data_IF_277083511303
#
_entry.id   IF_277083511303
#
_cell.length_a   1.000
_cell.length_b   1.000
_cell.length_c   1.000
_cell.angle_alpha   90.00
_cell.angle_beta   90.00
_cell.angle_gamma   90.00
#
_symmetry.space_group_name_H-M   'P 1'
#
loop_
_entity.id
_entity.type
_entity.pdbx_description
1 polymer ?
#
# COMPACT_ATOMS: atom_id res chain seq x y z
N UNK A 1 11.86 34.97 10.35
CA UNK A 1 12.39 33.49 11.56
C UNK A 1 12.26 32.48 11.18
N UNK A 2 12.68 31.41 10.78
CA UNK A 2 12.66 30.01 10.78
C UNK A 2 12.20 29.49 12.23
N UNK A 3 11.84 29.38 12.92
CA UNK A 3 11.40 28.57 14.41
C UNK A 3 12.26 27.24 13.83
N UNK A 4 13.62 27.47 14.60
CA UNK A 4 14.28 25.90 14.11
C UNK A 4 13.75 24.98 15.51
N UNK A 5 13.36 23.52 15.01
CA UNK A 5 12.83 22.66 16.18
C UNK A 5 14.18 22.94 17.07
N UNK A 6 13.65 22.54 18.15
CA UNK A 6 15.09 22.56 19.42
C UNK A 6 15.88 21.36 19.00
N UNK A 7 16.93 21.06 19.35
CA UNK A 7 17.97 20.08 19.00
C UNK A 7 17.44 19.08 20.33
N UNK A 8 16.95 17.81 19.98
CA UNK A 8 16.93 17.15 20.68
C UNK A 8 18.36 16.00 20.43
N UNK A 9 18.88 15.78 21.73
CA UNK A 9 19.63 14.38 22.20
C UNK A 9 19.05 13.57 22.17
N UNK A 10 18.14 12.94 22.18
CA UNK A 10 17.47 11.73 22.45
C UNK A 10 17.69 10.81 21.78
N UNK A 11 18.59 10.39 20.93
CA UNK A 11 18.92 9.54 19.95
C UNK A 11 20.60 9.13 20.07
N UNK A 12 21.43 10.21 21.35
CA UNK A 12 22.84 10.18 21.27
C UNK A 12 23.15 9.07 21.99
N UNK A 13 22.59 8.20 22.88
CA UNK A 13 22.63 7.01 23.82
C UNK A 13 21.33 5.88 23.33
N UNK A 14 20.98 6.01 22.07
CA UNK A 14 19.57 5.02 22.00
C UNK A 14 20.03 3.83 22.13
N UNK A 15 18.72 3.50 23.43
CA UNK A 15 19.34 1.75 23.38
C UNK A 15 18.29 1.02 22.46
N UNK A 16 18.60 0.36 21.45
CA UNK A 16 18.25 -0.99 20.68
C UNK A 16 18.28 -1.90 21.63
N UNK A 17 16.76 -2.48 21.17
CA UNK A 17 16.74 -3.86 21.35
C UNK A 17 17.01 -4.71 21.21
N UNK A 18 17.67 -6.38 21.15
CA UNK A 18 18.69 -6.89 20.84
C UNK A 18 18.23 -7.73 19.63
N UNK A 19 17.35 -7.99 19.32
CA UNK A 19 16.90 -8.02 17.51
C UNK A 19 17.35 -6.70 16.62
N UNK A 20 17.19 -5.29 17.03
CA UNK A 20 17.73 -4.35 16.23
C UNK A 20 19.12 -4.25 16.11
N UNK A 21 19.58 -4.10 17.35
CA UNK A 21 20.76 -4.69 17.23
C UNK A 21 22.20 -5.63 16.55
N UNK A 22 21.26 -6.95 16.26
CA UNK A 22 21.75 -7.79 15.61
C UNK A 22 21.43 -7.06 13.48
N UNK A 23 20.65 -6.90 14.12
CA UNK A 23 20.18 -5.49 12.53
C UNK A 23 21.33 -4.80 11.88
N UNK A 24 21.63 -3.83 13.05
CA UNK A 24 22.84 -3.22 12.46
C UNK A 24 24.02 -3.71 12.82
N UNK A 25 24.19 -4.92 13.40
CA UNK A 25 25.80 -5.85 13.24
C UNK A 25 25.71 -5.87 11.77
N UNK A 26 25.75 -5.03 10.85
CA UNK A 26 26.34 -5.55 9.30
C UNK A 26 27.78 -4.68 8.71
N UNK A 27 28.65 -5.90 8.31
CA UNK A 27 29.22 -5.06 7.29
C UNK A 27 29.17 -4.29 6.33
N UNK A 28 29.73 -3.14 6.59
CA UNK A 28 30.02 -1.46 5.85
C UNK A 28 31.04 -2.48 4.52
N UNK A 29 30.87 -2.10 3.06
CA UNK A 29 31.63 -2.35 2.25
C UNK A 29 32.28 -0.67 1.97
N UNK A 30 33.26 -0.77 1.08
CA UNK A 30 33.90 0.63 0.54
C UNK A 30 33.12 1.21 -0.19
N UNK A 31 31.75 0.93 -0.39
CA UNK A 31 30.74 1.44 -1.27
C UNK A 31 29.93 2.20 -0.60
N UNK A 32 29.58 1.51 0.68
CA UNK A 32 28.83 1.93 1.79
C UNK A 32 29.59 3.19 2.79
N UNK A 33 30.25 3.09 2.84
CA UNK A 33 31.33 4.21 3.25
C UNK A 33 31.36 5.58 1.88
N UNK A 34 31.77 5.32 1.05
CA UNK A 34 30.78 6.69 0.04
C UNK A 34 29.89 6.94 0.27
N UNK A 35 28.87 6.07 -0.13
CA UNK A 35 27.19 6.16 0.05
C UNK A 35 27.10 6.91 1.60
N UNK A 36 27.58 6.73 2.97
CA UNK A 36 27.84 7.19 3.84
C UNK A 36 28.33 8.59 3.82
N UNK A 37 29.29 8.97 3.06
CA UNK A 37 29.93 10.23 3.10
C UNK A 37 28.99 11.07 2.60
N UNK A 38 28.20 10.76 1.01
CA UNK A 38 27.55 11.91 0.84
C UNK A 38 25.97 11.97 1.17
N UNK A 39 25.57 10.90 2.63
CA UNK A 39 24.74 11.51 3.17
C UNK A 39 24.87 12.08 4.32
N UNK A 40 26.37 12.02 4.98
CA UNK A 40 27.03 13.12 5.83
C UNK A 40 26.85 14.09 5.35
N UNK A 41 27.57 14.63 4.27
CA UNK A 41 27.26 15.65 3.23
C UNK A 41 26.17 16.52 3.09
N UNK A 42 24.93 16.02 2.99
CA UNK A 42 23.64 16.35 2.61
C UNK A 42 22.97 16.64 3.62
N UNK A 43 23.76 15.77 5.03
CA UNK A 43 23.04 16.36 6.21
C UNK A 43 24.18 18.40 6.30
N UNK A 44 25.39 18.24 6.63
CA UNK A 44 26.16 18.80 6.85
C UNK A 44 25.87 20.49 6.06
N UNK A 45 24.87 20.16 4.74
CA UNK A 45 24.49 21.48 3.89
C UNK A 45 23.44 21.75 4.44
N UNK A 46 22.49 20.92 5.26
CA UNK A 46 21.17 21.30 5.89
C UNK A 46 21.50 23.02 6.81
N UNK A 47 22.83 23.09 7.00
CA UNK A 47 23.15 24.42 7.73
C UNK A 47 22.23 24.11 9.44
N UNK A 48 21.44 23.14 9.31
CA UNK A 48 20.64 22.99 11.06
C UNK A 48 20.77 21.35 11.27
N UNK A 49 21.03 21.81 12.83
CA UNK A 49 21.27 20.44 13.81
C UNK A 49 19.86 19.87 13.96
N UNK A 50 19.83 18.72 13.53
CA UNK A 50 18.96 18.06 13.50
C UNK A 50 19.72 16.57 14.74
N UNK A 51 18.60 16.10 15.64
CA UNK A 51 18.55 15.37 16.86
C UNK A 51 19.01 13.67 16.02
N UNK A 52 18.31 13.41 14.85
CA UNK A 52 18.72 12.23 14.13
C UNK A 52 19.97 12.00 13.15
N UNK A 53 21.07 13.27 14.11
CA UNK A 53 22.54 12.90 13.51
C UNK A 53 22.94 11.67 13.99
N UNK A 54 23.11 11.89 15.25
CA UNK A 54 23.58 10.36 15.91
C UNK A 54 23.16 9.33 15.30
N UNK A 55 21.84 9.11 14.80
CA UNK A 55 21.36 7.18 14.03
C UNK A 55 21.53 7.87 12.50
N UNK A 56 22.45 8.51 12.17
CA UNK A 56 22.63 8.18 10.39
C UNK A 56 22.94 7.01 9.55
N UNK A 57 24.39 6.91 10.72
CA UNK A 57 24.87 5.32 9.98
C UNK A 57 23.19 4.39 9.96
N UNK A 58 22.58 4.56 11.24
CA UNK A 58 21.71 2.86 11.92
C UNK A 58 20.84 3.58 10.65
N UNK A 59 20.45 4.84 10.19
CA UNK A 59 19.59 5.06 8.90
C UNK A 59 19.69 4.31 7.77
N UNK A 60 20.93 4.43 7.86
CA UNK A 60 21.47 3.90 6.49
C UNK A 60 21.33 2.17 6.53
N UNK A 61 22.17 1.72 7.28
CA UNK A 61 21.77 0.39 7.50
C UNK A 61 20.33 -0.24 7.35
N UNK A 62 19.65 0.06 8.08
CA UNK A 62 18.17 0.00 8.23
C UNK A 62 17.66 -0.47 6.73
N UNK A 63 17.88 1.00 6.15
CA UNK A 63 17.22 1.02 5.05
C UNK A 63 17.96 0.76 3.84
N UNK A 64 19.30 0.68 3.26
CA UNK A 64 19.53 0.37 2.13
C UNK A 64 20.03 -1.17 2.47
N UNK A 65 20.87 -1.71 3.82
CA UNK A 65 21.13 -2.91 4.01
C UNK A 65 20.12 -3.83 4.19
N UNK A 66 18.92 -3.67 5.09
CA UNK A 66 18.29 -4.77 5.97
C UNK A 66 16.66 -3.88 5.15
N UNK A 67 16.27 -2.98 4.71
CA UNK A 67 15.33 -2.78 3.85
C UNK A 67 14.07 -2.67 4.29
N UNK A 68 14.44 -2.15 5.41
CA UNK A 68 12.95 -2.29 6.74
C UNK A 68 12.21 -0.92 6.34
N UNK A 69 11.01 -1.09 6.73
CA UNK A 69 9.75 -0.10 5.88
C UNK A 69 10.11 1.31 6.85
N UNK A 70 9.65 2.57 6.42
CA UNK A 70 9.41 3.69 7.10
C UNK A 70 8.28 3.35 8.46
N UNK A 71 7.64 2.64 8.42
CA UNK A 71 6.53 2.39 9.90
C UNK A 71 7.51 1.57 10.16
N UNK A 72 8.44 0.78 10.32
CA UNK A 72 8.88 -0.22 11.18
C UNK A 72 10.19 0.71 12.18
N UNK A 73 10.54 1.65 10.54
CA UNK A 73 11.62 2.58 11.85
C UNK A 73 10.57 3.68 12.57
N UNK A 74 9.72 4.28 12.43
CA UNK A 74 9.33 4.77 13.21
C UNK A 74 8.82 4.14 14.32
N UNK A 75 8.23 2.85 14.20
CA UNK A 75 8.47 2.36 15.56
C UNK A 75 9.53 1.85 16.25
N UNK A 76 10.49 1.70 16.05
CA UNK A 76 11.96 1.47 16.46
C UNK A 76 12.43 2.60 17.18
N UNK A 77 12.04 4.10 16.75
CA UNK A 77 12.30 5.28 17.35
C UNK A 77 10.87 5.79 18.40
N UNK A 78 9.76 5.45 18.01
CA UNK A 78 9.02 5.79 18.75
C UNK A 78 8.38 7.24 18.36
N UNK A 79 8.35 7.06 17.06
CA UNK A 79 8.16 8.29 16.26
C UNK A 79 6.80 8.50 15.25
N UNK A 80 6.08 9.51 14.72
CA UNK A 80 5.23 9.53 13.33
C UNK A 80 6.51 8.70 12.09
N UNK A 81 5.50 8.26 10.98
CA UNK A 81 5.97 7.67 9.61
C UNK A 81 6.48 9.35 9.13
N UNK A 82 5.71 10.11 8.99
CA UNK A 82 5.56 11.32 8.01
C UNK A 82 7.38 11.79 8.99
N UNK A 83 8.03 12.24 10.16
CA UNK A 83 9.08 12.07 10.52
C UNK A 83 9.91 11.52 9.85
N UNK A 84 9.80 10.51 10.29
CA UNK A 84 10.86 9.58 9.22
C UNK A 84 11.01 9.91 8.09
N UNK A 85 10.22 10.13 7.53
CA UNK A 85 10.18 10.65 5.79
C UNK A 85 10.70 11.61 5.57
N UNK A 86 10.52 12.67 6.41
CA UNK A 86 11.48 13.80 6.25
C UNK A 86 12.55 13.51 6.93
N UNK A 87 13.02 13.28 7.62
CA UNK A 87 14.92 12.80 7.69
C UNK A 87 15.59 11.77 6.41
N UNK A 88 14.74 10.70 6.09
CA UNK A 88 15.24 10.05 4.86
C UNK A 88 14.71 11.33 3.11
N UNK A 89 14.40 12.15 3.39
CA UNK A 89 14.39 13.29 2.42
C UNK A 89 16.05 13.97 2.16
N UNK A 90 15.78 14.60 3.57
CA UNK A 90 16.71 15.71 4.29
C UNK A 90 18.07 14.66 4.02
N UNK A 91 18.30 13.29 4.09
CA UNK A 91 19.37 12.58 3.86
C UNK A 91 19.31 12.22 2.80
N UNK A 92 18.62 12.41 1.97
CA UNK A 92 18.84 12.20 0.65
C UNK A 92 18.62 10.29 0.74
N UNK A 93 17.90 9.56 1.63
CA UNK A 93 17.61 8.25 1.49
C UNK A 93 16.55 7.77 1.33
N UNK A 94 15.58 8.84 -0.06
CA UNK A 94 13.99 8.82 0.09
C UNK A 94 13.99 7.71 -0.92
N UNK A 95 13.35 6.31 -0.62
CA UNK A 95 12.95 5.48 -1.72
C UNK A 95 12.07 5.73 -2.96
N UNK A 96 12.12 5.58 -4.27
CA UNK A 96 11.41 5.62 -5.35
C UNK A 96 10.04 4.46 -4.69
N UNK A 97 8.98 5.35 -5.37
CA UNK A 97 7.50 4.53 -4.88
C UNK A 97 7.58 2.60 -5.43
N UNK A 98 8.85 2.77 -6.43
CA UNK A 98 8.88 1.35 -7.13
C UNK A 98 9.88 0.41 -6.00
N UNK A 99 10.38 0.67 -5.27
CA UNK A 99 11.81 0.47 -4.18
C UNK A 99 10.77 -0.15 -3.38
N UNK A 100 9.94 1.19 -2.79
CA UNK A 100 9.14 0.35 -1.81
C UNK A 100 7.73 -0.30 -1.77
N UNK A 101 7.19 -0.36 -2.67
CA UNK A 101 6.03 -1.42 -3.28
C UNK A 101 6.99 -2.54 -3.50
N UNK A 102 8.24 -2.80 -3.81
CA UNK A 102 8.88 -4.02 -3.64
C UNK A 102 9.09 -4.67 -2.18
N UNK A 103 9.41 -3.89 -1.38
CA UNK A 103 9.47 -4.21 0.19
C UNK A 103 8.20 -4.43 0.81
N UNK A 104 7.53 -3.86 0.72
CA UNK A 104 5.96 -3.88 0.93
C UNK A 104 5.32 -5.54 0.74
N UNK A 105 5.92 -6.25 -0.80
CA UNK A 105 5.30 -7.10 -1.78
C UNK A 105 6.20 -8.24 -1.06
N UNK A 106 7.67 -7.98 -0.76
CA UNK A 106 8.15 -9.13 -0.18
C UNK A 106 7.77 -9.42 1.80
N UNK A 107 7.36 -8.18 2.27
CA UNK A 107 6.98 -8.31 3.81
C UNK A 107 5.23 -9.12 3.24
N UNK A 108 5.07 -9.13 2.43
CA UNK A 108 3.49 -10.26 2.31
C UNK A 108 3.74 -11.39 2.60
N UNK A 109 3.94 -11.75 4.04
CA UNK A 109 4.09 -13.50 4.33
C UNK A 109 2.33 -13.73 3.99
N UNK A 110 1.73 -14.23 3.04
CA UNK A 110 0.70 -14.97 2.38
C UNK A 110 0.41 -15.90 3.46
N UNK A 111 1.52 -16.36 4.32
CA UNK A 111 1.08 -17.59 5.18
C UNK A 111 0.57 -16.97 6.87
N UNK A 112 0.89 -15.50 7.12
CA UNK A 112 0.50 -14.68 8.26
C UNK A 112 -0.99 -14.61 8.04
N UNK A 113 -1.36 -13.75 6.80
CA UNK A 113 -2.61 -13.89 6.71
C UNK A 113 -3.80 -15.15 6.26
N UNK A 114 -2.90 -16.29 5.95
CA UNK A 114 -3.37 -17.64 6.68
C UNK A 114 -4.29 -18.18 7.99
N UNK A 115 -3.03 -17.67 8.88
CA UNK A 115 -3.42 -17.76 9.99
C UNK A 115 -4.22 -17.15 11.00
N UNK A 116 -4.09 -16.01 10.50
CA UNK A 116 -4.90 -14.74 11.31
C UNK A 116 -6.68 -14.89 10.87
N UNK A 117 -6.79 -15.64 9.78
CA UNK A 117 -7.98 -16.12 9.34
C UNK A 117 -8.87 -17.04 9.92
N UNK A 118 -8.35 -18.12 10.60
CA UNK A 118 -8.67 -18.96 11.77
C UNK A 118 -9.46 -18.55 13.04
N UNK A 119 -9.37 -17.08 13.04
CA UNK A 119 -9.71 -17.04 14.76
C UNK A 119 -10.76 -15.95 15.15
N UNK A 120 -11.61 -15.61 13.90
CA UNK A 120 -12.77 -14.42 14.14
C UNK A 120 -14.14 -15.03 13.54
N UNK A 121 -14.26 -16.00 14.16
CA UNK A 121 -15.94 -16.34 13.67
C UNK A 121 -16.87 -15.43 14.58
N UNK A 122 -17.45 -14.42 13.85
CA UNK A 122 -18.39 -13.87 14.01
C UNK A 122 -19.17 -13.45 12.21
N UNK A 123 -20.03 -14.21 12.12
CA UNK A 123 -21.30 -13.68 10.90
C UNK A 123 -20.83 -13.38 9.58
N UNK A 124 -20.87 -14.53 8.54
CA UNK A 124 -21.72 -14.41 7.45
C UNK A 124 -21.48 -13.94 6.38
N UNK A 125 -20.37 -12.73 6.24
CA UNK A 125 -20.35 -11.95 5.38
C UNK A 125 -19.59 -12.96 4.43
N UNK A 126 -19.62 -12.71 3.38
CA UNK A 126 -18.28 -12.95 2.47
C UNK A 126 -17.52 -12.22 2.37
N UNK A 127 -15.88 -12.18 2.36
CA UNK A 127 -14.95 -11.28 2.35
C UNK A 127 -15.01 -10.71 1.10
N UNK A 128 -14.35 -9.24 0.75
CA UNK A 128 -14.24 -8.89 -0.85
C UNK A 128 -13.88 -9.51 -1.25
N UNK A 129 -12.11 -10.25 -0.57
CA UNK A 129 -11.75 -11.18 -1.42
C UNK A 129 -12.16 -12.29 -1.96
N UNK A 130 -13.34 -12.93 -1.51
CA UNK A 130 -14.32 -14.46 -1.71
C UNK A 130 -15.16 -13.65 -2.81
N UNK A 131 -15.06 -12.43 -3.08
CA UNK A 131 -16.01 -11.66 -3.85
C UNK A 131 -15.36 -11.79 -5.35
N UNK A 132 -14.04 -11.41 -5.19
CA UNK A 132 -13.81 -10.77 -6.09
C UNK A 132 -12.68 -12.24 -6.76
N UNK A 133 -12.80 -12.95 -6.05
CA UNK A 133 -12.55 -14.72 -6.45
C UNK A 133 -13.42 -15.20 -7.31
N UNK A 134 -14.51 -15.35 -6.71
CA UNK A 134 -15.64 -15.76 -7.18
C UNK A 134 -16.03 -15.09 -8.63
N UNK A 135 -16.07 -13.62 -8.06
CA UNK A 135 -16.29 -12.64 -9.74
C UNK A 135 -15.15 -13.12 -11.04
N UNK A 136 -14.29 -13.46 -10.47
CA UNK A 136 -12.97 -13.46 -11.63
C UNK A 136 -13.33 -14.45 -12.16
N UNK A 137 -13.43 -15.43 -11.35
CA UNK A 137 -13.97 -17.31 -12.35
C UNK A 137 -14.91 -16.89 -12.70
N UNK A 138 -15.96 -16.34 -12.22
CA UNK A 138 -17.56 -16.60 -13.15
C UNK A 138 -17.11 -15.29 -14.60
N UNK A 139 -16.64 -14.41 -14.54
CA UNK A 139 -16.63 -13.40 -15.69
C UNK A 139 -15.64 -14.07 -16.52
N UNK A 140 -14.97 -14.67 -16.41
CA UNK A 140 -13.79 -15.70 -17.41
C UNK A 140 -14.35 -16.76 -17.85
N UNK A 141 -15.38 -17.41 -16.96
CA UNK A 141 -16.29 -18.91 -17.79
C UNK A 141 -17.20 -17.85 -19.07
N UNK A 142 -17.83 -16.72 -18.36
CA UNK A 142 -19.16 -15.99 -19.40
C UNK A 142 -18.09 -15.40 -20.58
N UNK A 143 -17.31 -14.59 -20.40
CA UNK A 143 -16.79 -14.16 -21.40
C UNK A 143 -15.75 -14.49 -21.64
N UNK A 144 -15.40 -15.44 -22.10
CA UNK A 144 -14.42 -16.27 -23.04
C UNK A 144 -13.92 -15.38 -23.93
N UNK A 145 -12.29 -14.71 -24.17
CA UNK A 145 -12.18 -14.42 -25.38
C UNK A 145 -11.93 -13.00 -25.04
N UNK A 146 -12.36 -12.00 -24.18
CA UNK A 146 -12.31 -10.78 -23.64
C UNK A 146 -11.05 -10.92 -22.45
N UNK A 147 -10.45 -9.87 -22.51
CA UNK A 147 -9.79 -9.48 -21.26
C UNK A 147 -10.00 -8.65 -19.57
N UNK A 148 -9.74 -9.49 -19.02
CA UNK A 148 -10.74 -8.61 -17.65
C UNK A 148 -10.06 -8.11 -16.51
N UNK A 149 -9.71 -6.92 -16.31
CA UNK A 149 -8.88 -6.92 -15.29
C UNK A 149 -10.10 -6.23 -14.43
N UNK A 150 -9.84 -7.03 -13.06
CA UNK A 150 -10.51 -6.57 -11.92
C UNK A 150 -9.48 -6.04 -10.78
N UNK A 151 -9.50 -5.00 -10.27
CA UNK A 151 -9.48 -4.39 -9.42
C UNK A 151 -8.99 -4.62 -7.94
N UNK A 152 -8.32 -4.13 -7.34
CA UNK A 152 -8.18 -4.25 -5.44
C UNK A 152 -8.28 -2.89 -5.38
N UNK A 153 -9.29 -2.32 -4.78
CA UNK A 153 -9.58 -1.27 -4.12
C UNK A 153 -9.04 -0.87 -2.51
N UNK A 154 -7.68 -0.31 -1.95
CA UNK A 154 -7.94 -0.80 -0.48
C UNK A 154 -8.66 0.27 0.19
N UNK A 155 -8.92 1.33 -0.91
CA UNK A 155 -9.28 2.45 -0.32
C UNK A 155 -10.11 3.31 -0.74
N UNK A 156 -10.82 2.16 -2.35
CA UNK A 156 -12.29 2.85 -3.11
C UNK A 156 -11.40 3.58 -4.30
N UNK A 157 -12.40 3.38 -5.51
CA UNK A 157 -12.39 5.16 -6.21
C UNK A 157 -13.10 5.53 -5.92
N UNK A 158 -14.01 5.46 -5.42
CA UNK A 158 -15.27 6.45 -4.06
C UNK A 158 -14.65 6.38 -2.91
N UNK A 159 -15.22 7.28 -2.00
CA UNK A 159 -14.34 7.05 -0.87
C UNK A 159 -15.15 6.06 -0.18
N UNK A 160 -15.72 5.03 -0.69
CA UNK A 160 -16.44 3.70 -0.21
C UNK A 160 -15.17 2.43 -0.67
N UNK A 161 -14.71 1.95 0.86
CA UNK A 161 -13.82 0.90 1.37
C UNK A 161 -13.77 -0.13 0.45
N UNK A 162 -14.80 -0.69 -0.20
CA UNK A 162 -15.23 -1.82 -0.81
C UNK A 162 -15.51 -1.97 -2.31
N UNK A 163 -15.47 -0.96 -2.68
CA UNK A 163 -15.79 -0.47 -4.43
C UNK A 163 -14.77 -1.79 -5.41
N UNK A 164 -15.71 -2.13 -6.00
CA UNK A 164 -14.71 -3.22 -7.04
C UNK A 164 -14.86 -2.53 -8.58
N UNK A 165 -13.78 -1.96 -9.11
CA UNK A 165 -13.73 -1.61 -10.32
C UNK A 165 -12.93 -2.78 -11.17
N UNK A 166 -13.99 -2.95 -12.50
CA UNK A 166 -13.89 -4.41 -13.25
C UNK A 166 -13.51 -3.64 -14.93
N UNK A 167 -12.93 -3.82 -15.39
CA UNK A 167 -12.78 -3.40 -16.61
C UNK A 167 -12.37 -4.39 -17.38
N UNK A 168 -12.93 -4.65 -18.72
CA UNK A 168 -13.38 -5.87 -19.68
C UNK A 168 -12.67 -4.85 -21.15
N UNK A 169 -11.84 -5.36 -21.54
CA UNK A 169 -11.56 -5.41 -22.82
C UNK A 169 -12.08 -6.61 -24.22
N UNK A 170 -12.08 -6.40 -24.98
CA UNK A 170 -12.25 -7.06 -26.51
C UNK A 170 -11.60 -6.14 -27.45
N UNK A 171 -10.95 -6.59 -28.62
CA UNK A 171 -10.59 -5.53 -29.54
C UNK A 171 -9.95 -4.32 -29.49
N UNK A 172 -10.96 -3.16 -29.73
CA UNK A 172 -10.43 -1.65 -29.30
C UNK A 172 -11.60 -1.04 -28.44
N UNK A 173 -12.26 -1.83 -28.18
CA UNK A 173 -13.55 -1.76 -27.28
C UNK A 173 -12.97 -1.68 -25.22
N UNK A 174 -13.08 -1.08 -24.65
CA UNK A 174 -13.36 -1.14 -22.86
C UNK A 174 -14.09 -0.52 -22.67
N UNK A 175 -14.80 -1.55 -21.40
CA UNK A 175 -16.00 -1.57 -20.49
C UNK A 175 -15.57 -1.24 -19.41
N UNK A 176 -16.16 -0.47 -18.71
CA UNK A 176 -15.85 0.12 -17.31
C UNK A 176 -16.61 0.01 -16.31
N UNK A 177 -16.68 -0.61 -15.61
CA UNK A 177 -17.78 -1.34 -14.49
C UNK A 177 -17.51 -0.84 -12.89
N UNK A 178 -18.20 -0.39 -12.08
CA UNK A 178 -17.78 -0.43 -10.55
C UNK A 178 -18.85 -0.92 -9.84
N UNK A 179 -18.78 -2.18 -9.38
CA UNK A 179 -19.49 -3.04 -8.82
C UNK A 179 -19.46 -2.16 -7.14
N UNK A 180 -20.44 -1.88 -6.39
CA UNK A 180 -20.82 -1.51 -5.25
C UNK A 180 -21.13 -2.44 -4.54
N UNK A 181 -20.54 -2.70 -3.34
CA UNK A 181 -20.68 -3.82 -2.29
C UNK A 181 -21.66 -3.52 -1.07
N UNK A 182 -21.49 -2.28 -0.79
CA UNK A 182 -22.68 -1.87 0.43
C UNK A 182 -23.77 -0.69 0.31
N UNK A 183 -24.27 -1.07 0.56
CA UNK A 183 -26.04 -0.42 -0.11
C UNK A 183 -26.21 0.95 0.78
N UNK A 184 -25.21 2.11 0.90
CA UNK A 184 -25.47 2.94 2.07
C UNK A 184 -25.52 4.20 1.17
N UNK A 185 -26.79 4.65 0.12
CA UNK A 185 -26.86 5.65 -0.51
C UNK A 185 -25.87 6.78 0.08
N UNK A 186 -24.74 7.52 -1.55
CA UNK A 186 -24.66 8.26 -0.89
C UNK A 186 -25.13 8.98 -2.23
N UNK A 187 -25.81 9.92 -2.25
CA UNK A 187 -26.41 11.13 -3.44
C UNK A 187 -25.92 12.05 -3.66
N UNK A 188 -24.65 12.40 -3.25
CA UNK A 188 -23.72 13.29 -3.54
C UNK A 188 -22.40 13.07 -3.62
N UNK A 189 -22.27 12.96 -5.15
CA UNK A 189 -21.44 13.78 -5.76
C UNK A 189 -20.81 12.75 -7.86
N UNK A 190 -22.14 13.15 -8.55
CA UNK A 190 -22.42 12.53 -9.67
C UNK A 190 -20.83 12.53 -10.73
N UNK A 191 -20.05 13.53 -10.50
CA UNK A 191 -19.34 13.82 -11.23
C UNK A 191 -17.88 12.85 -11.80
N UNK A 192 -17.67 12.46 -10.49
CA UNK A 192 -16.24 11.55 -11.02
C UNK A 192 -16.52 9.73 -11.11
N UNK A 193 -17.69 9.69 -11.80
CA UNK A 193 -17.66 7.88 -12.26
C UNK A 193 -18.50 8.29 -13.58
N UNK A 194 -18.31 9.19 -14.48
CA UNK A 194 -18.37 9.45 -16.02
C UNK A 194 -18.00 8.50 -16.61
N UNK A 195 -17.01 7.85 -16.24
CA UNK A 195 -16.26 6.61 -17.04
C UNK A 195 -16.48 4.95 -16.59
N UNK A 196 -17.26 4.72 -15.78
CA UNK A 196 -17.38 3.97 -15.26
C UNK A 196 -19.78 3.38 -15.23
N UNK A 197 -19.86 2.07 -15.19
CA UNK A 197 -21.15 1.87 -15.59
C UNK A 197 -21.32 1.58 -13.88
N UNK A 198 -21.93 1.72 -12.99
CA UNK A 198 -21.65 1.55 -11.45
C UNK A 198 -23.51 0.22 -11.57
N UNK A 199 -22.91 -0.63 -10.85
CA UNK A 199 -23.41 -2.07 -11.08
C UNK A 199 -23.55 -2.32 -9.61
N UNK A 200 -24.63 -2.52 -8.81
CA UNK A 200 -24.92 -2.68 -6.97
C UNK A 200 -25.03 -3.93 -6.82
N UNK A 201 -23.53 -4.39 -6.32
CA UNK A 201 -23.95 -6.12 -5.62
C UNK A 201 -25.54 -6.11 -4.38
N UNK A 202 -26.58 -6.87 -5.00
CA UNK A 202 -27.34 -6.91 -3.87
C UNK A 202 -26.97 -8.29 -2.64
N UNK A 203 -28.04 -8.23 -1.71
CA UNK A 203 -27.48 -9.40 -0.34
C UNK A 203 -28.32 -10.57 -1.04
N UNK A 204 -28.82 -10.37 -2.29
CA UNK A 204 -29.62 -12.71 -2.74
C UNK A 204 -28.42 -13.07 -2.54
N UNK A 205 -28.53 -14.66 -2.65
CA UNK A 205 -27.62 -15.79 -3.14
C UNK A 205 -27.57 -15.77 -4.31
N UNK A 206 -27.67 -14.87 -5.42
CA UNK A 206 -27.29 -14.80 -6.67
C UNK A 206 -27.12 -13.68 -7.25
N UNK A 207 -26.73 -12.85 -6.30
CA UNK A 207 -26.28 -11.62 -6.33
C UNK A 207 -25.18 -10.81 -7.49
N UNK A 208 -24.31 -11.83 -7.31
CA UNK A 208 -22.60 -12.06 -8.11
C UNK A 208 -23.13 -12.94 -9.95
N UNK A 209 -24.10 -13.65 -9.51
CA UNK A 209 -24.71 -13.67 -11.13
C UNK A 209 -25.13 -12.99 -11.99
N UNK A 210 -26.50 -11.91 -11.50
CA UNK A 210 -26.68 -11.14 -11.70
C UNK A 210 -26.05 -9.87 -12.00
N UNK A 211 -24.79 -9.72 -11.33
CA UNK A 211 -23.79 -8.59 -11.74
C UNK A 211 -23.41 -9.17 -12.77
N UNK A 212 -22.73 -10.61 -12.86
CA UNK A 212 -22.10 -11.27 -14.10
C UNK A 212 -23.23 -11.16 -15.44
N UNK A 213 -24.41 -10.71 -15.38
CA UNK A 213 -25.56 -10.95 -16.63
C UNK A 213 -25.71 -9.92 -16.80
N UNK A 214 -24.99 -8.44 -16.17
CA UNK A 214 -25.73 -7.08 -16.52
C UNK A 214 -23.86 -6.96 -17.15
N UNK A 215 -23.11 -7.22 -16.82
CA UNK A 215 -21.78 -7.30 -17.49
C UNK A 215 -21.91 -8.07 -18.70
N UNK A 216 -22.22 -9.06 -18.81
CA UNK A 216 -22.41 -9.97 -20.25
C UNK A 216 -23.35 -9.04 -21.01
N UNK A 217 -24.53 -8.70 -20.76
CA UNK A 217 -25.32 -7.94 -21.93
C UNK A 217 -24.83 -6.91 -22.28
N UNK A 218 -23.98 -6.17 -21.76
CA UNK A 218 -23.25 -4.67 -21.96
C UNK A 218 -22.46 -5.07 -22.61
N UNK A 219 -21.57 -5.58 -22.62
CA UNK A 219 -20.31 -6.11 -23.24
C UNK A 219 -20.62 -6.79 -24.71
N UNK A 220 -21.60 -7.70 -24.57
CA UNK A 220 -22.19 -8.37 -25.82
C UNK A 220 -22.89 -7.48 -26.60
N UNK A 221 -23.78 -6.68 -26.25
CA UNK A 221 -24.54 -5.63 -26.85
C UNK A 221 -26.29 -6.22 -26.91
N UNK A 222 -26.07 -7.23 -25.90
CA UNK A 222 -27.33 -7.72 -25.93
C UNK A 222 -28.48 -7.27 -24.97
#
# INVERSE_FOLDING_TARGET
MNRGRTITFKYKHFQYDEHIKKLLSTDLNPNDELELQKIYSNYESLDVRRGYEYIIKDLYILIVKRNISTTDIANIYGIGSRTVQIWLKELGLNRTQKQAQKIAVTKRDYNFIKKGINNSHSSGSLTQNDIIYKLDKLLKEELNGYEIVIGITHHGISDCKTDIPVIVFKDTQVSKFLIETHSQLHKEKINRHKCYKLIKLSNNKDALKNVITEISEEVKGI
#
